data_IF_435939279853
#
_entry.id   IF_435939279853
#
_cell.length_a   1.000
_cell.length_b   1.000
_cell.length_c   1.000
_cell.angle_alpha   90.00
_cell.angle_beta   90.00
_cell.angle_gamma   90.00
#
_symmetry.space_group_name_H-M   'P 1'
#
loop_
_entity.id
_entity.type
_entity.pdbx_description
1 polymer ?
#
# COMPACT_ATOMS: atom_id res chain seq x y z
N UNK A 1 -9.81 -1.74 53.11
CA UNK A 1 -9.97 -2.47 51.71
C UNK A 1 -9.23 -1.64 50.78
N UNK A 2 -8.48 -1.01 50.91
CA UNK A 2 -7.62 -0.45 49.39
C UNK A 2 -5.90 -1.09 49.05
N UNK A 3 -5.64 -2.29 48.63
CA UNK A 3 -4.57 -2.54 48.22
C UNK A 3 -4.60 -3.50 46.85
N UNK A 4 -4.30 -2.88 46.08
CA UNK A 4 -4.03 -3.61 44.64
C UNK A 4 -4.33 -3.43 43.33
N UNK A 5 -3.49 -1.88 42.97
CA UNK A 5 -3.23 -1.76 41.93
C UNK A 5 -1.42 -1.35 42.37
N UNK A 6 -1.24 -2.85 42.10
CA UNK A 6 0.25 -2.52 41.79
C UNK A 6 0.34 -2.01 40.42
N UNK A 7 1.29 -0.66 40.43
CA UNK A 7 2.02 0.26 39.42
C UNK A 7 2.29 -0.45 38.43
N UNK A 8 1.83 -1.01 37.69
CA UNK A 8 2.37 -1.45 36.20
C UNK A 8 3.53 -0.15 36.02
N UNK A 9 4.55 -0.12 35.79
CA UNK A 9 6.07 0.72 35.42
C UNK A 9 5.39 1.09 33.96
N UNK A 10 5.53 2.41 33.88
CA UNK A 10 5.10 2.64 32.54
C UNK A 10 6.24 3.09 31.98
N UNK A 11 6.34 1.99 31.18
CA UNK A 11 7.30 2.30 29.94
C UNK A 11 6.17 2.87 29.11
N UNK A 12 6.32 3.95 28.43
CA UNK A 12 5.24 4.87 27.51
C UNK A 12 5.49 4.03 26.38
N UNK A 13 4.17 3.00 26.36
CA UNK A 13 3.99 2.04 25.11
C UNK A 13 4.34 3.21 23.72
N UNK A 14 5.33 2.66 22.73
CA UNK A 14 5.49 3.58 21.69
C UNK A 14 3.82 3.79 20.99
N UNK A 15 3.87 4.18 19.83
CA UNK A 15 2.41 4.25 18.88
C UNK A 15 2.57 2.46 18.21
N UNK A 16 3.97 2.19 18.22
CA UNK A 16 4.00 1.17 17.51
C UNK A 16 3.87 -0.34 17.84
N UNK A 17 3.12 -0.02 19.31
CA UNK A 17 3.30 -1.06 19.90
C UNK A 17 1.49 -1.44 19.86
N UNK A 18 0.58 -1.00 19.14
CA UNK A 18 -0.62 -1.51 18.83
C UNK A 18 -1.04 -2.68 18.50
N UNK A 19 -1.25 -3.58 18.97
CA UNK A 19 -1.70 -5.07 18.83
C UNK A 19 -2.81 -5.27 17.56
N UNK A 20 -1.59 -6.04 16.28
CA UNK A 20 -1.83 -6.12 15.05
C UNK A 20 -3.08 -7.50 15.32
N UNK A 21 -4.58 -7.59 15.64
CA UNK A 21 -5.23 -8.64 15.55
C UNK A 21 -6.12 -9.11 13.90
N UNK A 22 -6.30 -10.57 14.35
CA UNK A 22 -6.12 -11.32 12.94
C UNK A 22 -7.68 -10.78 12.37
N UNK A 23 -8.63 -10.38 13.12
CA UNK A 23 -9.85 -10.02 12.66
C UNK A 23 -9.82 -8.62 12.32
N UNK A 24 -9.10 -7.73 12.38
CA UNK A 24 -8.90 -6.31 11.67
C UNK A 24 -8.94 -6.84 10.08
N UNK A 25 -10.40 -5.83 9.60
CA UNK A 25 -10.71 -5.86 8.06
C UNK A 25 -10.02 -4.93 7.84
N UNK A 26 -9.19 -5.25 6.58
CA UNK A 26 -8.34 -4.57 5.96
C UNK A 26 -8.91 -4.17 4.22
N UNK A 27 -8.58 -3.15 3.38
CA UNK A 27 -8.25 -3.11 2.57
C UNK A 27 -6.77 -2.71 1.95
N UNK A 28 -6.17 -3.06 0.69
CA UNK A 28 -5.09 -2.87 0.19
C UNK A 28 -5.39 -2.16 -1.12
N UNK A 29 -4.34 -1.55 -1.39
CA UNK A 29 -4.21 -0.08 -2.34
C UNK A 29 -3.07 -0.07 -2.95
N UNK A 30 -2.87 -0.76 -4.39
CA UNK A 30 -1.59 -1.03 -4.90
C UNK A 30 -1.27 0.19 -5.94
N UNK A 31 -0.53 0.95 -5.56
CA UNK A 31 0.29 1.58 -6.83
C UNK A 31 0.92 1.07 -7.85
N UNK A 32 0.85 0.64 -8.77
CA UNK A 32 1.68 -0.69 -9.56
C UNK A 32 2.19 0.00 -10.43
N UNK A 33 2.34 1.43 -10.53
CA UNK A 33 3.37 2.19 -11.35
C UNK A 33 4.52 2.21 -10.65
N UNK A 34 3.98 3.06 -9.17
CA UNK A 34 5.33 3.30 -8.23
C UNK A 34 5.91 2.42 -8.03
N UNK A 35 5.40 0.60 -7.66
CA UNK A 35 6.00 0.06 -6.95
C UNK A 35 7.13 -1.07 -8.56
N UNK A 36 6.72 -0.70 -9.30
CA UNK A 36 7.17 -1.30 -10.63
C UNK A 36 8.29 -0.63 -11.04
N UNK A 37 8.53 1.17 -10.90
CA UNK A 37 9.27 1.92 -11.49
C UNK A 37 10.33 1.72 -9.84
N UNK A 38 10.21 1.73 -8.63
CA UNK A 38 11.41 1.64 -7.50
C UNK A 38 11.79 -0.17 -8.04
N UNK A 39 11.42 -1.17 -8.23
CA UNK A 39 11.70 -2.88 -8.43
C UNK A 39 12.53 -2.26 -9.55
N UNK A 40 12.22 -1.56 -10.81
CA UNK A 40 13.25 -1.79 -12.06
C UNK A 40 14.43 -0.88 -11.70
N UNK A 41 13.89 0.00 -11.33
CA UNK A 41 15.56 1.12 -10.69
C UNK A 41 16.53 0.56 -9.85
N UNK A 42 15.55 -0.13 -8.77
CA UNK A 42 16.61 -0.81 -7.49
C UNK A 42 17.40 -2.07 -8.04
N UNK A 43 16.50 -2.86 -8.68
CA UNK A 43 17.22 -4.10 -8.95
C UNK A 43 16.83 -4.80 -10.75
N UNK A 44 16.39 -3.88 -11.58
CA UNK A 44 15.91 -4.56 -12.69
C UNK A 44 15.23 -5.82 -12.98
N UNK A 45 14.70 -5.72 -12.36
CA UNK A 45 13.17 -6.96 -12.10
C UNK A 45 11.91 -6.36 -11.63
N UNK A 46 11.05 -7.29 -11.85
CA UNK A 46 9.35 -7.41 -11.83
C UNK A 46 8.83 -7.40 -10.60
N UNK A 47 7.63 -6.93 -10.25
CA UNK A 47 7.54 -6.68 -8.94
C UNK A 47 6.13 -7.85 -8.69
N UNK A 48 6.57 -9.11 -7.50
CA UNK A 48 5.72 -9.98 -7.20
C UNK A 48 4.36 -10.23 -6.62
N UNK A 49 3.29 -9.35 -7.18
CA UNK A 49 2.60 -8.98 -6.49
C UNK A 49 1.61 -10.08 -6.01
N UNK A 50 1.87 -11.23 -6.09
CA UNK A 50 1.32 -12.28 -5.17
C UNK A 50 1.23 -12.24 -3.67
N UNK A 51 2.86 -11.83 -3.39
CA UNK A 51 3.51 -11.96 -2.20
C UNK A 51 3.53 -10.46 -2.26
N UNK A 52 3.57 -9.23 -2.57
CA UNK A 52 3.00 -8.08 -1.96
C UNK A 52 1.66 -8.04 -1.81
N UNK A 53 0.38 -8.81 -1.78
CA UNK A 53 -0.92 -8.89 -1.29
C UNK A 53 -0.77 -10.33 -0.35
N UNK A 54 0.10 -11.51 -0.06
CA UNK A 54 0.15 -11.96 0.82
C UNK A 54 1.01 -11.56 2.25
N UNK A 55 2.27 -10.37 1.82
CA UNK A 55 2.81 -9.62 2.99
C UNK A 55 1.67 -8.55 3.48
N UNK A 56 0.79 -7.93 2.68
CA UNK A 56 -0.09 -6.53 2.90
C UNK A 56 -1.15 -7.35 3.95
N UNK A 57 -1.89 -8.57 3.08
CA UNK A 57 -3.06 -9.39 4.42
C UNK A 57 -2.71 -10.23 5.56
N UNK A 58 -1.48 -10.40 5.64
CA UNK A 58 -0.94 -11.50 6.59
C UNK A 58 -1.99 -12.18 7.11
N UNK A 59 -2.40 -12.48 8.28
CA UNK A 59 -3.65 -13.35 8.64
C UNK A 59 -4.85 -12.54 9.06
N UNK A 60 -4.96 -11.51 8.27
CA UNK A 60 -5.82 -10.25 8.65
C UNK A 60 -6.95 -10.78 7.21
N UNK A 61 -8.59 -10.05 7.95
CA UNK A 61 -9.26 -10.13 6.93
C UNK A 61 -9.17 -9.27 5.73
N UNK A 62 -8.90 -9.59 4.39
CA UNK A 62 -8.78 -9.11 3.30
C UNK A 62 -10.71 -8.67 2.82
N UNK A 63 -10.93 -7.30 2.80
CA UNK A 63 -12.82 -6.86 2.62
C UNK A 63 -12.29 -6.60 1.25
N UNK A 64 -10.96 -5.96 0.29
CA UNK A 64 -10.71 -5.22 -1.16
C UNK A 64 -9.50 -5.22 -0.98
N UNK A 65 -9.10 -5.59 -2.47
CA UNK A 65 -7.73 -5.11 -2.92
C UNK A 65 -7.90 -4.50 -4.34
N UNK A 66 -7.23 -3.03 -4.48
CA UNK A 66 -7.33 -2.61 -5.61
C UNK A 66 -5.65 -2.18 -6.12
N UNK A 67 -5.68 -2.55 -7.45
CA UNK A 67 -4.64 -2.40 -8.21
C UNK A 67 -4.60 -1.18 -9.24
N UNK A 68 -4.41 0.00 -8.82
CA UNK A 68 -4.35 1.13 -9.92
C UNK A 68 -3.61 0.99 -11.52
N UNK A 69 -3.59 0.47 -12.68
CA UNK A 69 -2.95 0.24 -13.65
C UNK A 69 -3.24 1.30 -14.52
N UNK A 70 -1.96 1.29 -15.24
CA UNK A 70 -2.32 2.41 -16.54
C UNK A 70 -2.59 1.20 -18.06
N UNK A 71 -3.22 1.60 -19.12
CA UNK A 71 -3.72 1.01 -19.86
C UNK A 71 -3.08 1.89 -21.17
N UNK A 72 -2.02 1.09 -21.84
CA UNK A 72 -1.20 1.42 -23.09
C UNK A 72 -1.89 1.20 -24.27
N UNK A 73 -2.06 2.01 -25.72
CA UNK A 73 -2.27 1.96 -26.62
C UNK A 73 -2.40 0.50 -27.53
N UNK A 74 -1.21 -0.21 -26.98
CA UNK A 74 -0.58 -1.31 -27.68
C UNK A 74 -1.49 -2.49 -26.89
N UNK A 75 -2.23 -2.57 -25.69
CA UNK A 75 -2.68 -3.34 -25.45
C UNK A 75 -1.85 -5.01 -24.81
N UNK A 76 -0.96 -4.66 -24.37
CA UNK A 76 0.29 -5.95 -23.76
C UNK A 76 0.13 -6.07 -22.47
N UNK A 77 -0.45 -5.05 -21.91
CA UNK A 77 -0.72 -5.09 -20.45
C UNK A 77 -1.78 -6.41 -19.81
N UNK A 78 -2.78 -6.79 -20.96
CA UNK A 78 -4.02 -7.41 -20.79
C UNK A 78 -3.75 -8.62 -19.75
N UNK A 79 -2.66 -9.49 -20.28
CA UNK A 79 -2.49 -10.97 -19.44
C UNK A 79 -1.78 -10.54 -18.39
N UNK A 80 -1.34 -9.18 -17.92
CA UNK A 80 -0.88 -8.77 -16.28
C UNK A 80 -2.19 -8.28 -15.88
N UNK A 81 -3.28 -7.53 -16.39
CA UNK A 81 -4.17 -7.44 -15.79
C UNK A 81 -5.31 -8.42 -15.10
N UNK A 82 -5.03 -9.15 -16.21
CA UNK A 82 -5.79 -10.63 -15.80
C UNK A 82 -4.76 -11.55 -14.49
N UNK A 83 -4.15 -11.86 -14.37
CA UNK A 83 -3.28 -12.37 -13.89
C UNK A 83 -3.73 -11.55 -12.20
N UNK A 84 -3.52 -10.47 -11.85
CA UNK A 84 -3.97 -9.17 -10.90
C UNK A 84 -5.33 -10.07 -10.38
N UNK A 85 -6.42 -9.94 -11.36
CA UNK A 85 -7.99 -10.33 -11.45
C UNK A 85 -7.93 -11.76 -10.61
N UNK A 86 -7.38 -12.86 -10.98
CA UNK A 86 -7.29 -14.15 -10.75
C UNK A 86 -6.57 -14.04 -9.23
N UNK A 87 -5.59 -13.52 -8.80
CA UNK A 87 -4.99 -12.80 -7.48
C UNK A 87 -6.29 -12.84 -6.29
N UNK A 88 -7.37 -11.73 -6.99
CA UNK A 88 -8.27 -11.33 -6.24
C UNK A 88 -8.24 -9.91 -6.31
N UNK A 89 -7.52 -9.52 -6.88
CA UNK A 89 -7.37 -8.34 -6.96
C UNK A 89 -8.01 -7.33 -8.51
N UNK A 90 -9.01 -6.36 -7.79
CA UNK A 90 -9.80 -5.44 -8.80
C UNK A 90 -8.91 -4.44 -9.36
N UNK A 91 -8.83 -4.27 -10.26
CA UNK A 91 -8.03 -3.48 -11.24
C UNK A 91 -8.81 -1.62 -11.49
N UNK A 92 -8.20 -1.23 -11.37
CA UNK A 92 -8.45 0.49 -11.39
C UNK A 92 -7.80 0.46 -12.98
N UNK A 93 -8.41 0.76 -13.86
CA UNK A 93 -7.72 1.05 -15.42
C UNK A 93 -8.01 2.41 -15.37
N UNK A 94 -7.08 2.72 -15.76
CA UNK A 94 -6.63 4.66 -16.75
C UNK A 94 -6.14 4.70 -17.88
N UNK A 95 -7.10 5.19 -18.63
CA UNK A 95 -5.94 5.21 -20.16
C UNK A 95 -4.74 6.39 -19.96
N UNK A 96 -3.00 5.66 -20.36
CA UNK A 96 -2.37 6.85 -20.67
C UNK A 96 -2.72 7.93 -22.05
N UNK A 97 -2.70 8.96 -20.90
CA UNK A 97 -3.26 10.34 -21.38
C UNK A 97 -1.78 11.17 -22.39
N UNK A 98 -1.75 11.48 -23.31
CA UNK A 98 -0.96 12.01 -23.66
C UNK A 98 -1.54 13.62 -24.47
N UNK A 99 -0.82 14.74 -23.21
CA UNK A 99 -1.05 16.17 -23.65
C UNK A 99 -0.72 16.54 -24.55
N UNK A 100 -0.78 17.83 -24.94
CA UNK A 100 -0.29 18.43 -25.91
C UNK A 100 1.05 19.09 -25.85
N UNK A 101 2.02 18.80 -26.50
CA UNK A 101 3.68 19.12 -26.13
C UNK A 101 4.68 17.70 -25.47
N UNK A 102 3.69 16.56 -25.83
CA UNK A 102 4.32 15.43 -25.71
C UNK A 102 4.56 14.86 -24.08
N UNK A 103 3.99 15.26 -23.59
CA UNK A 103 4.28 15.30 -21.86
C UNK A 103 2.78 14.10 -21.79
N UNK A 104 3.50 12.90 -21.19
CA UNK A 104 2.53 11.87 -20.88
C UNK A 104 1.99 11.64 -19.24
N UNK A 105 1.15 11.63 -19.01
CA UNK A 105 0.56 11.36 -17.54
C UNK A 105 -0.68 10.77 -17.31
N UNK A 106 -0.18 9.76 -16.22
CA UNK A 106 -1.41 8.74 -15.72
C UNK A 106 -1.48 8.07 -14.56
N UNK A 107 -0.75 9.08 -13.58
CA UNK A 107 -0.60 9.30 -11.95
C UNK A 107 -2.19 8.31 -11.75
N UNK A 108 -1.86 8.08 -10.55
CA UNK A 108 -3.20 7.16 -9.61
C UNK A 108 -3.55 8.58 -8.45
N UNK A 109 -2.64 9.36 -8.14
CA UNK A 109 -2.77 9.60 -7.01
C UNK A 109 -4.20 10.11 -6.70
N UNK A 110 -4.61 10.83 -6.90
CA UNK A 110 -6.46 11.35 -6.86
C UNK A 110 -7.54 10.16 -6.77
N UNK A 111 -7.04 8.97 -7.52
CA UNK A 111 -8.03 7.69 -7.93
C UNK A 111 -7.66 7.36 -6.63
N UNK A 112 -6.07 7.08 -6.14
CA UNK A 112 -6.36 6.14 -4.80
C UNK A 112 -6.75 6.78 -4.01
N UNK A 113 -6.67 8.12 -3.57
CA UNK A 113 -7.17 8.86 -2.42
C UNK A 113 -8.53 8.96 -2.46
N UNK A 114 -8.80 9.01 -3.54
CA UNK A 114 -10.72 8.72 -3.23
C UNK A 114 -11.31 7.54 -2.98
N UNK A 115 -10.82 6.51 -3.42
CA UNK A 115 -11.26 4.77 -3.44
C UNK A 115 -10.50 4.45 -1.73
N UNK A 116 -9.51 5.36 -1.20
CA UNK A 116 -9.14 5.11 0.04
C UNK A 116 -10.42 5.40 0.98
N UNK A 117 -10.34 6.64 0.91
CA UNK A 117 -11.60 7.62 1.61
C UNK A 117 -12.49 7.02 2.02
N UNK A 118 -13.46 6.26 0.45
CA UNK A 118 -14.25 5.71 0.42
C UNK A 118 -14.71 4.49 1.20
N UNK A 119 -13.32 4.03 1.30
CA UNK A 119 -13.11 2.49 1.52
C UNK A 119 -13.53 2.46 3.06
N UNK A 120 -12.32 3.36 3.62
CA UNK A 120 -12.58 3.59 5.17
C UNK A 120 -13.20 3.68 6.00
N UNK A 121 -14.92 3.72 6.02
CA UNK A 121 -15.61 3.30 7.11
C UNK A 121 -15.87 1.89 6.92
N UNK A 122 -15.47 1.05 5.65
CA UNK A 122 -15.62 -0.52 5.47
C UNK A 122 -14.49 -1.21 6.16
N UNK A 123 -12.92 -0.60 6.91
CA UNK A 123 -12.13 -1.49 7.27
C UNK A 123 -11.62 -0.69 8.20
N UNK A 124 -10.64 -1.60 9.12
CA UNK A 124 -10.18 -0.82 9.98
C UNK A 124 -8.97 -0.42 10.10
N UNK A 125 -8.12 -1.02 8.87
CA UNK A 125 -6.79 -0.90 8.51
C UNK A 125 -6.65 -1.02 6.54
N UNK A 126 -6.19 0.13 6.29
CA UNK A 126 -5.71 0.63 5.36
C UNK A 126 -4.09 0.36 5.11
N UNK A 127 -3.80 -0.83 3.93
CA UNK A 127 -2.26 -0.84 3.37
C UNK A 127 -2.17 -0.08 2.38
N UNK A 128 -1.22 1.10 1.81
CA UNK A 128 -1.19 1.73 0.89
C UNK A 128 0.10 0.91 0.18
N UNK A 129 0.15 0.58 -0.75
CA UNK A 129 1.35 -0.24 -1.66
C UNK A 129 2.03 0.75 -2.37
N UNK A 130 2.86 1.65 -1.85
CA UNK A 130 3.24 3.00 -2.47
C UNK A 130 4.07 3.26 -1.76
N UNK A 131 5.47 4.24 -2.59
CA UNK A 131 6.43 4.75 -1.88
C UNK A 131 5.97 5.92 -1.68
N UNK A 132 5.18 7.11 -2.39
CA UNK A 132 4.78 8.13 -2.80
C UNK A 132 4.38 9.17 -1.81
N UNK A 133 5.53 9.99 -1.62
CA UNK A 133 5.29 11.21 -0.40
C UNK A 133 4.00 11.89 -0.52
N UNK A 134 3.18 12.00 -1.80
CA UNK A 134 2.00 13.00 -2.49
C UNK A 134 0.63 12.31 -1.43
N UNK A 135 1.16 11.21 -1.21
CA UNK A 135 -0.19 10.63 0.11
C UNK A 135 0.07 10.71 1.51
N UNK A 136 1.11 11.48 1.82
CA UNK A 136 1.14 12.21 3.24
C UNK A 136 -0.03 12.64 3.55
N UNK A 137 -0.58 13.35 2.88
CA UNK A 137 -1.92 13.96 3.59
C UNK A 137 -3.33 13.39 3.63
N UNK A 138 -3.08 11.74 2.84
CA UNK A 138 -4.01 11.13 2.62
C UNK A 138 -3.76 10.59 4.42
N UNK A 139 -2.70 9.54 4.43
CA UNK A 139 -2.22 9.03 5.47
C UNK A 139 -2.62 10.01 6.76
N UNK A 140 -2.68 11.26 6.90
CA UNK A 140 -2.86 11.96 8.08
C UNK A 140 -4.58 11.99 8.29
N UNK A 141 -5.04 12.22 6.83
CA UNK A 141 -6.66 12.12 7.35
C UNK A 141 -7.08 10.50 7.63
N UNK A 142 -6.77 9.74 7.22
CA UNK A 142 -6.98 8.42 7.21
C UNK A 142 -7.33 8.13 8.72
N UNK A 143 -5.51 8.33 9.20
CA UNK A 143 -5.44 8.46 11.23
C UNK A 143 -6.46 9.15 11.73
N UNK A 144 -6.93 10.46 11.19
CA UNK A 144 -7.87 11.25 11.97
C UNK A 144 -9.34 10.61 11.79
N UNK A 145 -9.80 9.76 10.77
CA UNK A 145 -10.70 8.98 10.68
C UNK A 145 -10.32 7.69 11.98
N UNK A 146 -9.55 7.66 12.75
CA UNK A 146 -9.08 6.42 13.53
C UNK A 146 -8.93 5.14 12.50
N UNK A 147 -8.33 5.15 11.79
CA UNK A 147 -7.88 3.97 10.72
C UNK A 147 -6.64 3.68 11.09
N UNK A 148 -6.13 2.63 11.07
CA UNK A 148 -4.97 2.31 10.89
C UNK A 148 -4.27 2.24 9.43
N UNK A 149 -2.98 2.66 9.48
CA UNK A 149 -2.30 2.98 7.88
C UNK A 149 -1.24 2.47 7.94
N UNK A 150 -1.10 1.61 7.13
CA UNK A 150 0.28 0.85 6.99
C UNK A 150 0.91 1.52 5.06
N UNK A 151 1.78 1.25 5.42
CA UNK A 151 2.90 1.27 3.80
C UNK A 151 3.49 0.08 3.60
N UNK A 152 3.36 -0.20 2.59
CA UNK A 152 4.37 -1.48 1.96
C UNK A 152 5.14 -0.90 0.70
N UNK A 153 6.20 -0.84 0.75
CA UNK A 153 7.42 -0.21 -0.48
C UNK A 153 8.50 -0.76 -0.21
N UNK A 154 9.55 -0.29 -1.53
CA UNK A 154 10.61 -0.62 -1.39
C UNK A 154 11.30 1.39 -0.69
N UNK A 155 11.77 0.90 0.74
CA UNK A 155 12.00 1.81 1.45
C UNK A 155 13.25 2.73 0.63
N UNK A 156 14.03 2.19 -0.15
CA UNK A 156 14.97 2.76 -0.57
C UNK A 156 14.74 4.09 -1.75
N UNK A 157 13.44 3.78 -2.18
CA UNK A 157 12.45 5.03 -3.25
C UNK A 157 11.63 5.26 -2.69
N UNK A 158 10.94 5.44 -1.22
CA UNK A 158 10.17 5.84 -0.59
C UNK A 158 10.62 7.19 0.26
N UNK A 159 9.53 8.10 0.37
CA UNK A 159 9.19 9.39 1.18
C UNK A 159 9.66 8.56 2.43
N UNK A 160 10.55 9.69 3.36
CA UNK A 160 11.17 9.86 4.54
C UNK A 160 9.29 10.13 5.23
N UNK A 161 9.13 10.87 5.06
CA UNK A 161 7.83 11.94 5.99
C UNK A 161 7.00 10.66 5.64
N UNK A 162 6.29 9.58 4.79
CA UNK A 162 5.73 8.92 4.57
C UNK A 162 5.65 7.66 5.24
N UNK A 163 7.20 7.41 5.73
CA UNK A 163 7.80 6.09 6.44
C UNK A 163 7.14 7.15 8.05
N UNK A 164 7.36 7.78 8.74
CA UNK A 164 7.03 8.32 9.69
C UNK A 164 6.04 8.46 9.83
N UNK A 165 5.13 9.20 9.06
CA UNK A 165 3.50 9.28 9.30
C UNK A 165 2.49 7.53 8.93
N UNK A 166 3.11 6.78 8.64
CA UNK A 166 2.46 5.65 8.67
C UNK A 166 2.35 4.66 10.89
N UNK A 167 1.80 4.09 10.70
CA UNK A 167 1.83 3.32 11.27
C UNK A 167 2.52 2.14 11.34
N UNK A 168 2.98 1.87 10.43
CA UNK A 168 3.89 0.96 9.87
C UNK A 168 4.42 1.05 8.40
N UNK A 169 5.57 0.98 8.39
CA UNK A 169 6.60 1.17 6.76
C UNK A 169 6.63 -0.40 7.30
N UNK A 170 6.25 -1.12 5.89
CA UNK A 170 6.62 -2.34 5.69
C UNK A 170 7.76 -2.37 4.52
N UNK A 171 9.61 -2.28 4.99
CA UNK A 171 9.89 -2.22 3.59
C UNK A 171 9.98 -3.88 3.16
N UNK A 172 9.91 -3.38 1.40
CA UNK A 172 9.90 -4.42 0.78
C UNK A 172 11.68 -4.48 0.50
N UNK A 173 12.65 -3.71 0.45
CA UNK A 173 14.28 -4.16 0.87
C UNK A 173 14.78 -5.06 1.80
N UNK A 174 14.01 -5.18 3.02
CA UNK A 174 14.34 -6.31 3.56
C UNK A 174 14.35 -7.62 3.46
N UNK A 175 13.69 -8.26 2.06
CA UNK A 175 13.56 -9.10 1.43
C UNK A 175 13.41 -9.40 -0.05
N UNK A 176 13.95 -8.94 -0.83
CA UNK A 176 13.80 -8.22 -2.17
C UNK A 176 13.33 -9.66 -2.85
N UNK A 177 13.94 -10.53 -2.54
CA UNK A 177 14.12 -11.91 -3.47
C UNK A 177 12.66 -12.58 -3.39
N UNK A 178 11.43 -12.26 -2.12
CA UNK A 178 10.48 -12.75 -2.09
C UNK A 178 9.24 -11.87 -2.96
N UNK A 179 9.73 -10.39 -2.73
CA UNK A 179 9.03 -9.37 -3.39
C UNK A 179 9.37 -9.10 -5.07
N UNK A 180 10.24 -9.92 -5.89
CA UNK A 180 10.28 -9.51 -6.62
C UNK A 180 10.58 -10.91 -7.81
N UNK A 181 9.89 -10.97 -9.40
CA UNK A 181 10.07 -11.96 -9.73
C UNK A 181 11.28 -11.91 -10.86
N UNK A 182 11.86 -12.99 -10.26
CA UNK A 182 13.68 -12.88 -10.82
C UNK A 182 13.66 -13.54 -12.40
N UNK A 183 14.54 -12.95 -13.10
CA UNK A 183 14.47 -13.10 -14.94
C UNK A 183 14.52 -14.33 -14.98
#
# INVERSE_FOLDING_TARGET
MRKDIQILSKKSASRDDIPVHKEQRLAVLIDVQNLYHSAKNLYGDRVNFREILNRAVSQRKLIRAFAYVVKTKTGEEKPFFEALMKLGIETRVRDLQEFFGGLKKADWDVGITVDAIRIAPSVDTIVLASGDGDFLQLIEYLKNQGKRVEVLAFGRTSSLKLKEASDEFIDLDETPEKYLLKR
#
